data_IF_877095160835
#
_entry.id   IF_877095160835
#
_cell.length_a   1.000
_cell.length_b   1.000
_cell.length_c   1.000
_cell.angle_alpha   90.00
_cell.angle_beta   90.00
_cell.angle_gamma   90.00
#
_symmetry.space_group_name_H-M   'P 1'
#
loop_
_entity.id
_entity.type
_entity.pdbx_description
1 polymer ?
#
# COMPACT_ATOMS: atom_id res chain seq x y z
N UNK A 1 -32.13 33.98 -4.56
CA UNK A 1 -31.10 34.01 -4.73
C UNK A 1 -30.83 32.82 -4.40
N UNK A 2 -30.79 31.51 -5.08
CA UNK A 2 -30.81 30.37 -5.06
C UNK A 2 -29.96 29.25 -5.70
N UNK A 3 -29.31 29.98 -6.54
CA UNK A 3 -28.72 29.29 -7.72
C UNK A 3 -26.94 28.86 -7.47
N UNK A 4 -26.31 29.81 -6.63
CA UNK A 4 -25.16 29.54 -6.03
C UNK A 4 -24.33 28.21 -5.27
N UNK A 5 -25.46 27.48 -4.64
CA UNK A 5 -25.56 26.64 -3.50
C UNK A 5 -25.41 25.37 -4.88
N UNK A 6 -26.23 25.34 -5.73
CA UNK A 6 -26.27 24.07 -6.73
C UNK A 6 -25.67 24.28 -7.36
N UNK A 7 -24.81 25.26 -8.40
CA UNK A 7 -23.43 25.14 -8.92
C UNK A 7 -22.19 24.75 -8.48
N UNK A 8 -22.09 24.64 -6.75
CA UNK A 8 -20.73 24.71 -6.06
C UNK A 8 -20.79 23.08 -6.08
N UNK A 9 -22.52 22.37 -5.56
CA UNK A 9 -22.58 21.23 -5.34
C UNK A 9 -22.12 20.32 -7.07
N UNK A 10 -22.58 20.91 -7.66
CA UNK A 10 -22.52 20.08 -9.18
C UNK A 10 -20.42 20.35 -9.65
N UNK A 11 -20.26 21.18 -9.37
CA UNK A 11 -18.53 21.06 -9.39
C UNK A 11 -17.50 20.28 -8.84
N UNK A 12 -18.32 19.76 -7.43
CA UNK A 12 -18.02 19.05 -6.41
C UNK A 12 -17.72 18.29 -6.73
N UNK A 13 -18.93 17.53 -7.68
CA UNK A 13 -19.26 16.19 -8.23
C UNK A 13 -17.93 16.02 -9.58
N UNK A 14 -17.33 16.85 -10.08
CA UNK A 14 -16.17 16.85 -10.58
C UNK A 14 -15.15 16.34 -10.37
N UNK A 15 -15.36 16.75 -9.08
CA UNK A 15 -13.20 16.45 -8.63
C UNK A 15 -12.88 14.96 -9.02
N UNK A 16 -11.78 14.86 -9.61
CA UNK A 16 -11.53 13.19 -9.74
C UNK A 16 -11.03 12.85 -8.65
N UNK A 17 -11.22 11.81 -8.02
CA UNK A 17 -10.80 10.94 -6.66
C UNK A 17 -8.95 11.16 -6.56
N UNK A 18 -8.67 11.50 -5.73
CA UNK A 18 -6.82 11.54 -5.59
C UNK A 18 -6.70 10.45 -5.42
N UNK A 19 -5.52 9.74 -6.12
CA UNK A 19 -4.75 8.40 -6.14
C UNK A 19 -3.66 8.77 -5.46
N UNK A 20 -3.10 8.11 -4.29
CA UNK A 20 -1.45 8.13 -3.95
C UNK A 20 -1.04 7.11 -3.57
N UNK A 21 0.37 7.01 -3.71
CA UNK A 21 0.92 5.83 -4.00
C UNK A 21 0.39 4.93 -2.58
N UNK A 22 1.01 3.57 -2.62
CA UNK A 22 0.50 2.43 -1.73
C UNK A 22 1.97 2.64 -1.76
N UNK A 23 2.38 2.87 -0.17
CA UNK A 23 3.23 2.78 0.77
C UNK A 23 3.81 1.42 1.96
N UNK A 24 4.39 0.16 1.47
CA UNK A 24 4.64 -0.87 2.09
C UNK A 24 5.74 -0.60 3.06
N UNK A 25 4.94 -0.73 4.43
CA UNK A 25 6.51 -0.29 5.73
C UNK A 25 6.84 -1.97 6.15
N UNK A 26 8.09 -2.28 6.16
CA UNK A 26 8.76 -3.54 6.88
C UNK A 26 9.28 -3.65 8.10
N UNK A 27 8.84 -4.36 9.10
CA UNK A 27 9.54 -4.27 10.73
C UNK A 27 9.89 -5.86 10.86
N UNK A 28 11.10 -5.95 11.76
CA UNK A 28 12.18 -4.94 11.90
C UNK A 28 13.02 -4.47 10.53
N UNK A 29 13.64 -3.25 10.50
CA UNK A 29 14.19 -2.93 9.39
C UNK A 29 15.63 -3.80 9.16
N UNK A 30 15.86 -4.35 10.60
CA UNK A 30 17.23 -5.10 10.30
C UNK A 30 17.48 -6.04 11.39
N UNK A 31 16.81 -7.30 11.05
CA UNK A 31 17.29 -8.68 11.85
C UNK A 31 18.58 -9.47 12.55
N UNK A 32 18.94 -9.91 12.99
CA UNK A 32 20.27 -10.59 13.02
C UNK A 32 19.54 -11.96 14.32
N UNK A 33 19.46 -13.31 13.54
CA UNK A 33 19.21 -14.75 14.33
C UNK A 33 20.51 -15.64 14.29
N UNK A 34 20.04 -16.68 15.45
CA UNK A 34 20.82 -17.64 14.87
C UNK A 34 20.41 -18.50 13.93
N UNK A 35 21.69 -19.02 13.43
CA UNK A 35 20.64 -19.98 12.77
C UNK A 35 19.94 -20.99 13.31
N UNK A 36 18.46 -21.84 12.50
CA UNK A 36 17.98 -22.27 13.01
C UNK A 36 16.65 -22.23 14.09
N UNK A 37 17.27 -19.92 14.63
CA UNK A 37 15.80 -19.59 15.00
C UNK A 37 14.80 -19.29 13.97
N UNK A 38 13.51 -19.16 14.70
CA UNK A 38 12.79 -18.71 13.68
C UNK A 38 12.88 -16.65 13.94
N UNK A 39 13.06 -16.50 12.46
CA UNK A 39 12.70 -14.96 12.09
C UNK A 39 11.46 -14.78 11.79
N UNK A 40 10.51 -13.37 12.28
CA UNK A 40 9.73 -12.99 11.60
C UNK A 40 10.02 -11.31 11.45
N UNK A 41 9.29 -11.10 10.01
CA UNK A 41 9.22 -9.74 9.25
C UNK A 41 7.62 -9.34 8.95
N UNK A 42 7.14 -8.39 9.53
CA UNK A 42 5.79 -7.87 9.25
C UNK A 42 5.81 -6.36 8.18
N UNK A 43 4.70 -6.61 7.42
CA UNK A 43 4.75 -6.01 6.06
C UNK A 43 3.46 -4.88 6.63
N UNK A 44 3.33 -3.86 6.71
CA UNK A 44 2.10 -2.76 6.50
C UNK A 44 1.84 -2.04 5.43
N UNK A 45 0.41 -2.22 4.74
CA UNK A 45 0.68 -1.18 3.71
C UNK A 45 -0.88 -0.13 4.25
N UNK A 46 0.00 0.89 3.94
CA UNK A 46 -0.51 2.07 3.83
C UNK A 46 -2.28 2.10 3.69
N UNK A 47 -2.71 1.57 2.18
CA UNK A 47 -4.06 1.50 2.05
C UNK A 47 -4.63 0.21 2.34
N UNK A 48 -5.44 -0.33 1.73
CA UNK A 48 -5.91 -1.76 1.57
C UNK A 48 -5.12 -2.10 0.11
N UNK A 49 -5.33 -3.41 -0.07
CA UNK A 49 -4.25 -4.09 -1.44
C UNK A 49 -5.63 -4.74 -1.89
N UNK A 50 -6.86 -4.76 -1.31
CA UNK A 50 -7.63 -5.31 -2.10
C UNK A 50 -8.50 -4.44 -3.02
N UNK A 51 -8.24 -5.33 -4.21
CA UNK A 51 -8.58 -4.74 -5.78
C UNK A 51 -10.05 -5.61 -6.15
N UNK A 52 -10.10 -4.66 -6.98
CA UNK A 52 -12.07 -4.65 -7.21
C UNK A 52 -12.51 -6.18 -7.63
N UNK A 53 -11.66 -6.33 -8.15
CA UNK A 53 -11.60 -7.80 -8.60
C UNK A 53 -11.62 -9.21 -7.10
N UNK A 54 -11.74 -8.20 -6.06
CA UNK A 54 -12.01 -9.20 -4.63
C UNK A 54 -11.03 -9.97 -4.29
N UNK A 55 -9.38 -9.58 -4.79
CA UNK A 55 -8.04 -10.33 -4.48
C UNK A 55 -7.19 -9.20 -3.91
N UNK A 56 -6.38 -9.85 -2.79
CA UNK A 56 -5.49 -9.28 -2.20
C UNK A 56 -3.87 -9.47 -3.23
N UNK A 57 -3.03 -8.75 -3.63
CA UNK A 57 -1.74 -9.23 -4.61
C UNK A 57 -0.84 -8.30 -3.29
N UNK A 58 -0.31 -9.83 -2.60
CA UNK A 58 0.78 -9.49 -1.91
C UNK A 58 1.94 -10.52 -2.29
N UNK A 59 2.94 -10.20 -2.27
CA UNK A 59 4.41 -11.30 -2.35
C UNK A 59 5.07 -10.87 -1.74
N UNK A 60 6.63 -11.87 -1.26
CA UNK A 60 7.56 -11.67 -0.40
C UNK A 60 8.54 -12.54 -1.50
N UNK A 61 9.81 -11.43 -1.43
CA UNK A 61 10.74 -11.47 -2.41
C UNK A 61 12.25 -11.66 -1.84
N UNK A 62 13.05 -12.60 -2.07
CA UNK A 62 14.18 -12.11 -1.28
C UNK A 62 15.51 -12.19 -1.96
N UNK A 63 16.03 -10.80 -1.81
CA UNK A 63 17.21 -10.49 -2.39
C UNK A 63 18.57 -10.67 -2.05
N UNK A 64 19.71 -11.43 -2.05
CA UNK A 64 20.74 -11.84 -1.78
C UNK A 64 21.59 -10.87 -2.62
N UNK A 65 22.65 -9.95 -1.95
CA UNK A 65 24.02 -9.25 -2.00
C UNK A 65 24.15 -9.58 -3.56
N UNK A 66 24.04 -9.16 -4.55
CA UNK A 66 24.52 -9.58 -5.79
C UNK A 66 23.75 -10.57 -6.63
N UNK A 67 22.80 -10.94 -6.10
CA UNK A 67 21.40 -11.87 -6.74
C UNK A 67 20.02 -11.31 -7.40
N UNK A 68 19.83 -11.51 -8.15
CA UNK A 68 18.38 -11.09 -8.63
C UNK A 68 16.91 -11.35 -7.75
N UNK A 69 16.27 -10.33 -7.43
CA UNK A 69 15.26 -10.88 -6.81
C UNK A 69 14.22 -11.91 -7.36
N UNK A 70 14.65 -13.13 -5.80
CA UNK A 70 13.55 -14.01 -6.20
C UNK A 70 12.19 -14.46 -5.66
#
# INVERSE_FOLDING_TARGET
MKFPAQLLGLLLLWVPGSSGDVVLTQTPLSLSVIPGEMASISCKSSQSLLHSDGKTYLNWFQHKPGQFPQ
#
